data_IF_591530507869
#
_entry.id   IF_591530507869
#
_cell.length_a   1.000
_cell.length_b   1.000
_cell.length_c   1.000
_cell.angle_alpha   90.00
_cell.angle_beta   90.00
_cell.angle_gamma   90.00
#
_symmetry.space_group_name_H-M   'P 1'
#
loop_
_entity.id
_entity.type
_entity.pdbx_description
1 polymer ?
#
# COMPACT_ATOMS: atom_id res chain seq x y z
N UNK A 1 0.47 -0.73 -4.80
CA UNK A 1 -0.27 -0.66 -3.94
C UNK A 1 -0.25 0.77 -3.42
N UNK A 2 -1.17 1.02 -2.56
CA UNK A 2 -1.03 2.67 -1.44
C UNK A 2 -0.53 2.53 0.55
N UNK A 3 0.21 2.36 0.45
CA UNK A 3 0.45 1.64 1.90
C UNK A 3 -0.54 2.86 2.65
N UNK A 4 -0.66 3.91 2.78
CA UNK A 4 -1.97 4.74 3.72
C UNK A 4 -3.42 4.13 3.44
N UNK A 5 -3.48 3.35 2.40
CA UNK A 5 -4.59 2.86 2.11
C UNK A 5 -5.00 1.42 3.05
N UNK A 6 -3.80 1.15 3.36
CA UNK A 6 -4.08 -0.19 4.44
C UNK A 6 -4.58 -0.39 5.17
N UNK A 7 -5.38 -1.50 6.26
CA UNK A 7 -5.39 -1.60 7.57
C UNK A 7 -4.43 -1.64 8.46
N UNK A 8 -4.41 -1.87 9.38
CA UNK A 8 -3.72 -2.45 10.69
C UNK A 8 -3.05 -3.53 10.57
N UNK A 9 -4.27 -4.78 10.17
CA UNK A 9 -3.66 -6.22 10.33
C UNK A 9 -3.23 -6.11 8.67
N UNK A 10 -3.40 -5.39 8.04
CA UNK A 10 -2.19 -5.53 6.91
C UNK A 10 -0.98 -4.96 6.62
N UNK A 11 -0.94 -4.15 7.39
CA UNK A 11 0.00 -3.43 7.64
C UNK A 11 1.14 -4.49 8.77
N UNK A 12 0.42 -4.85 9.61
CA UNK A 12 1.12 -5.94 10.48
C UNK A 12 1.54 -6.89 9.82
N UNK A 13 0.86 -7.91 8.78
CA UNK A 13 1.43 -8.72 7.91
C UNK A 13 2.57 -8.12 7.13
N UNK A 14 2.42 -7.57 6.34
CA UNK A 14 3.80 -6.42 5.89
C UNK A 14 4.97 -6.68 6.75
N UNK A 15 4.85 -6.23 7.85
CA UNK A 15 6.06 -6.37 8.55
C UNK A 15 6.82 -7.69 8.92
N UNK A 16 5.48 -8.41 9.30
CA UNK A 16 6.03 -10.15 9.69
C UNK A 16 6.52 -10.42 9.02
N UNK A 17 5.98 -10.14 7.35
CA UNK A 17 6.26 -11.69 6.80
C UNK A 17 8.46 -10.85 6.56
N UNK A 18 8.19 -9.38 6.44
CA UNK A 18 9.34 -8.99 6.46
C UNK A 18 10.54 -9.67 6.99
N UNK A 19 10.73 -9.82 8.57
CA UNK A 19 10.95 -9.81 9.96
C UNK A 19 11.60 -9.10 10.58
N UNK A 20 10.47 -8.03 10.49
CA UNK A 20 10.44 -6.41 10.72
C UNK A 20 10.28 -6.39 12.37
N UNK A 21 10.94 -5.79 13.31
CA UNK A 21 9.46 -5.40 14.24
C UNK A 21 8.57 -4.11 14.26
N UNK A 22 7.86 -4.32 15.28
CA UNK A 22 6.67 -3.09 15.52
C UNK A 22 5.31 -3.51 14.61
N UNK A 23 5.40 -5.13 15.03
CA UNK A 23 4.08 -5.52 14.45
C UNK A 23 2.51 -4.93 15.34
N UNK A 24 3.18 -4.37 16.84
CA UNK A 24 2.65 -3.81 18.25
C UNK A 24 2.64 -2.05 18.03
N UNK A 25 3.12 -1.60 16.94
CA UNK A 25 3.18 -0.22 17.02
C UNK A 25 1.86 0.54 16.91
N UNK A 26 1.89 1.65 16.63
CA UNK A 26 0.66 2.50 15.99
C UNK A 26 0.27 2.26 14.41
N UNK A 27 -0.65 2.70 14.00
CA UNK A 27 -0.58 2.61 12.67
C UNK A 27 0.39 3.35 11.43
N UNK A 28 0.74 4.94 12.47
CA UNK A 28 1.45 5.37 11.97
C UNK A 28 3.06 4.88 11.64
N UNK A 29 3.19 4.61 13.15
CA UNK A 29 4.45 3.78 12.55
C UNK A 29 4.44 2.92 12.13
N UNK A 30 3.59 2.05 11.98
CA UNK A 30 3.64 0.72 10.92
C UNK A 30 3.38 0.76 9.63
N UNK A 31 3.11 2.14 8.76
CA UNK A 31 3.06 2.81 7.31
C UNK A 31 4.39 3.28 7.28
N UNK A 32 5.20 3.67 8.70
CA UNK A 32 6.46 4.46 8.15
C UNK A 32 7.18 3.25 7.96
N UNK A 33 7.39 1.67 8.85
CA UNK A 33 8.01 1.00 8.74
C UNK A 33 8.46 0.52 7.15
N UNK A 34 6.81 0.42 7.20
CA UNK A 34 6.41 -0.24 5.57
C UNK A 34 6.94 0.31 4.52
N UNK A 35 6.36 2.06 4.26
CA UNK A 35 7.05 2.68 3.46
C UNK A 35 8.51 2.97 2.98
N UNK A 36 9.27 2.51 4.52
CA UNK A 36 11.00 2.80 4.31
C UNK A 36 11.11 0.85 3.73
N UNK A 37 10.73 -0.10 4.52
CA UNK A 37 10.51 -1.44 3.59
C UNK A 37 10.65 -1.27 2.18
N UNK A 38 9.49 -1.02 1.41
CA UNK A 38 9.33 -0.34 0.06
C UNK A 38 10.50 0.36 -0.86
N UNK A 39 10.88 1.66 0.08
CA UNK A 39 11.82 2.40 -0.64
C UNK A 39 13.18 1.41 -0.66
N UNK A 40 13.75 0.58 0.14
CA UNK A 40 14.76 0.08 0.57
C UNK A 40 14.68 -0.76 -0.93
N UNK A 41 13.50 -1.86 -0.93
CA UNK A 41 13.02 -2.98 -1.97
C UNK A 41 13.21 -2.54 -3.32
N UNK A 42 13.01 -1.03 -3.43
CA UNK A 42 13.00 -0.28 -4.48
C UNK A 42 14.08 0.02 -5.61
N UNK A 43 15.11 0.29 -4.40
CA UNK A 43 16.33 0.74 -4.77
C UNK A 43 17.69 -0.89 -4.46
N UNK A 44 16.61 -2.02 -4.64
CA UNK A 44 17.55 -2.95 -4.97
C UNK A 44 18.44 -3.29 -3.50
N UNK A 45 18.49 -2.65 -2.66
CA UNK A 45 19.09 -2.87 -0.85
C UNK A 45 18.09 -3.69 -0.04
N UNK A 46 17.63 -4.47 -0.32
CA UNK A 46 16.80 -5.32 0.21
C UNK A 46 15.56 -5.81 -0.90
N UNK A 47 15.99 -7.84 -0.61
CA UNK A 47 14.93 -8.18 -1.53
C UNK A 47 13.54 -8.42 -0.77
N UNK A 48 12.37 -8.04 -1.68
CA UNK A 48 11.35 -8.04 -1.34
C UNK A 48 10.57 -9.37 -1.15
N UNK A 49 9.72 -10.13 0.23
CA UNK A 49 10.00 -11.40 -0.11
C UNK A 49 8.77 -11.95 -1.25
N UNK A 50 9.03 -13.07 -1.60
CA UNK A 50 8.71 -13.57 -2.70
C UNK A 50 7.81 -14.90 -1.60
N UNK A 51 8.05 -15.31 -0.98
CA UNK A 51 7.14 -16.29 0.06
C UNK A 51 7.10 -16.17 1.50
N UNK A 52 5.78 -16.86 1.60
CA UNK A 52 5.41 -16.57 3.74
C UNK A 52 6.01 -17.24 4.04
N UNK A 53 6.10 -17.55 5.51
CA UNK A 53 6.69 -18.87 6.41
C UNK A 53 5.18 -18.81 7.72
N UNK A 54 4.24 -18.36 6.89
CA UNK A 54 2.88 -18.26 7.69
C UNK A 54 2.20 -19.67 7.28
N UNK A 55 1.71 -19.85 8.25
CA UNK A 55 0.63 -21.30 8.17
C UNK A 55 -0.45 -21.00 6.68
N UNK A 56 -0.44 -21.73 5.63
CA UNK A 56 -0.98 -21.54 4.12
C UNK A 56 -2.28 -21.84 4.25
N UNK A 57 -3.13 -22.72 5.22
CA UNK A 57 -4.33 -22.66 5.56
C UNK A 57 -5.00 -21.68 5.75
N UNK A 58 -4.37 -21.04 7.01
CA UNK A 58 -4.68 -20.05 7.51
C UNK A 58 -4.81 -18.38 6.66
N UNK A 59 -3.76 -18.85 6.15
CA UNK A 59 -3.47 -17.24 5.20
C UNK A 59 -4.87 -17.22 4.03
N UNK A 60 -4.85 -18.86 3.44
CA UNK A 60 -6.04 -18.79 2.56
C UNK A 60 -7.56 -18.63 3.23
N UNK A 61 -8.05 -18.70 4.17
CA UNK A 61 -8.85 -18.54 5.03
C UNK A 61 -8.96 -17.19 5.40
N UNK A 62 -8.08 -16.36 5.95
CA UNK A 62 -8.31 -15.21 6.06
C UNK A 62 -8.20 -14.20 4.68
N UNK A 63 -7.43 -14.54 3.36
CA UNK A 63 -7.63 -14.01 2.15
C UNK A 63 -8.95 -13.87 1.67
N UNK A 64 -9.71 -15.56 1.55
CA UNK A 64 -11.12 -15.73 1.54
C UNK A 64 -11.98 -14.27 2.19
N UNK A 65 -11.92 -14.63 3.63
CA UNK A 65 -12.90 -13.17 4.54
C UNK A 65 -12.40 -11.87 4.23
N UNK A 66 -11.39 -11.58 3.43
CA UNK A 66 -11.01 -10.34 3.53
C UNK A 66 -11.37 -9.77 1.82
N UNK A 67 -11.54 -11.35 0.78
CA UNK A 67 -12.68 -10.94 -0.28
C UNK A 67 -14.12 -10.74 -0.36
N UNK A 68 -14.51 -11.94 0.68
CA UNK A 68 -16.04 -11.21 1.03
C UNK A 68 -16.63 -9.91 1.74
N UNK A 69 -15.30 -9.54 2.37
CA UNK A 69 -15.88 -8.29 2.60
C UNK A 69 -15.09 -7.13 1.73
N UNK A 70 -14.04 -6.77 0.39
CA UNK A 70 -14.17 -6.44 -0.31
C UNK A 70 -15.30 -6.40 -1.05
N UNK A 71 -15.85 -7.32 -1.31
CA UNK A 71 -16.99 -7.06 -1.80
C UNK A 71 -18.30 -6.63 -1.92
N UNK A 72 -18.65 -7.02 -0.55
CA UNK A 72 -19.40 -5.93 0.58
C UNK A 72 -19.51 -4.67 -0.02
N UNK A 73 -17.85 -4.20 0.23
CA UNK A 73 -17.62 -2.40 -0.03
C UNK A 73 -17.72 -2.30 -1.52
N UNK A 74 -17.36 -3.21 -2.29
CA UNK A 74 -17.55 -3.24 -4.20
C UNK A 74 -19.14 -2.78 -4.56
N UNK A 75 -19.94 -3.42 -3.44
CA UNK A 75 -21.76 -2.98 -3.73
C UNK A 75 -21.83 -2.08 -2.91
N UNK A 76 -21.48 -1.35 -1.95
CA UNK A 76 -21.47 -0.27 -1.46
C UNK A 76 -20.96 1.26 -1.61
N UNK A 77 -20.41 0.81 -2.14
CA UNK A 77 -19.67 2.35 -2.59
C UNK A 77 -20.04 3.59 -2.78
N UNK A 78 -19.69 4.64 -1.79
CA UNK A 78 -20.31 6.02 -1.76
C UNK A 78 -20.03 6.41 -2.64
N UNK A 79 -21.12 6.87 -3.51
CA UNK A 79 -21.20 7.78 -4.82
C UNK A 79 -20.50 8.96 -4.41
N UNK A 80 -20.55 10.00 -3.22
CA UNK A 80 -20.22 11.45 -2.67
C UNK A 80 -18.94 10.80 -2.51
N UNK A 81 -17.43 9.73 -2.12
CA UNK A 81 -16.58 9.38 -1.83
C UNK A 81 -15.87 8.67 -2.79
N UNK A 82 -16.58 8.24 -3.92
CA UNK A 82 -15.93 7.34 -5.08
C UNK A 82 -14.34 7.24 -5.29
N UNK A 83 -14.23 8.28 -5.53
CA UNK A 83 -12.50 8.35 -5.77
C UNK A 83 -11.70 7.23 -4.68
N UNK A 84 -12.22 8.28 -3.83
CA UNK A 84 -11.29 7.54 -2.15
C UNK A 84 -11.55 6.07 -1.76
N UNK A 85 -12.97 6.23 -1.94
CA UNK A 85 -13.18 4.48 -2.00
C UNK A 85 -12.94 3.29 -2.78
N UNK A 86 -12.66 3.86 -4.21
CA UNK A 86 -12.21 2.99 -5.68
C UNK A 86 -10.68 3.03 -5.36
N UNK A 87 -10.07 3.79 -4.58
CA UNK A 87 -8.28 3.63 -4.39
C UNK A 87 -8.35 2.58 -3.02
N UNK A 88 -9.30 2.83 -1.76
CA UNK A 88 -8.72 1.82 -1.04
C UNK A 88 -8.83 0.99 -1.26
N UNK A 89 -10.44 0.51 -1.55
CA UNK A 89 -10.75 -0.87 -2.19
C UNK A 89 -9.69 -1.36 -3.25
N UNK A 90 -9.22 -1.27 -4.28
CA UNK A 90 -8.23 -1.55 -5.34
C UNK A 90 -6.82 -1.61 -4.57
N UNK A 91 -6.79 -1.13 -3.63
CA UNK A 91 -5.66 -0.79 -2.82
C UNK A 91 -5.31 -2.22 -1.49
N UNK A 92 -6.51 -2.93 -1.19
CA UNK A 92 -6.50 -4.18 -0.31
C UNK A 92 -6.80 -4.70 -1.22
N UNK A 93 -7.65 -4.63 -2.39
CA UNK A 93 -7.09 -6.16 -3.70
C UNK A 93 -5.81 -6.50 -4.15
N UNK A 94 -5.59 -5.67 -4.46
CA UNK A 94 -3.37 -5.63 -4.66
C UNK A 94 -3.04 -6.63 -3.65
N UNK A 95 -3.77 -5.70 -2.16
CA UNK A 95 -2.60 -6.37 -1.14
C UNK A 95 -3.24 -8.29 -0.82
N UNK A 96 -4.33 -8.22 -1.07
CA UNK A 96 -4.72 -9.27 -1.12
C UNK A 96 -4.15 -10.33 -1.80
N UNK A 97 -4.06 -10.07 -3.31
CA UNK A 97 -3.35 -10.90 -4.38
C UNK A 97 -2.11 -10.97 -4.20
N UNK A 98 -1.54 -9.90 -3.69
CA UNK A 98 -0.12 -10.06 -3.46
C UNK A 98 0.40 -11.27 -1.99
N UNK A 99 -0.40 -11.19 -1.18
CA UNK A 99 -0.56 -12.30 -0.44
C UNK A 99 -0.59 -13.99 -0.77
N UNK A 100 -2.04 -13.77 -1.25
CA UNK A 100 -2.01 -15.20 -2.21
C UNK A 100 -0.75 -15.50 -2.64
N UNK A 101 -0.20 -14.81 -4.19
CA UNK A 101 0.88 -14.82 -4.82
C UNK A 101 2.31 -15.69 -3.75
N UNK A 102 2.53 -14.95 -2.65
CA UNK A 102 3.67 -15.50 -1.58
C UNK A 102 3.03 -16.75 -1.52
N UNK A 103 2.01 -17.35 -1.09
CA UNK A 103 1.32 -19.00 -0.76
C UNK A 103 2.25 -19.49 -1.89
N UNK A 104 3.13 -20.83 -0.94
CA UNK A 104 4.02 -21.59 -1.92
C UNK A 104 3.77 -23.10 -1.25
N UNK A 105 2.95 -23.79 -1.95
CA UNK A 105 2.37 -25.17 -1.29
C UNK A 105 2.46 -26.37 -2.45
N UNK A 106 2.65 -27.63 -1.93
CA UNK A 106 3.55 -28.82 -3.20
C UNK A 106 1.66 -29.58 -3.23
N UNK A 107 0.67 -29.15 -2.09
CA UNK A 107 -0.56 -29.66 -1.84
C UNK A 107 -1.27 -29.32 -2.65
N UNK A 108 -2.41 -30.30 -3.72
CA UNK A 108 -3.40 -29.82 -5.00
C UNK A 108 -3.92 -29.04 -4.03
N UNK A 109 -4.48 -29.29 -2.94
CA UNK A 109 -5.90 -28.52 -2.56
C UNK A 109 -5.52 -27.40 -2.04
N UNK A 110 -4.36 -26.88 -1.49
CA UNK A 110 -4.03 -25.32 -1.63
C UNK A 110 -4.18 -24.86 -2.57
N UNK A 111 -3.56 -25.47 -3.83
CA UNK A 111 -3.20 -24.97 -5.45
C UNK A 111 -4.20 -24.62 -5.57
N UNK A 112 -5.65 -25.22 -5.69
CA UNK A 112 -7.04 -25.18 -6.05
C UNK A 112 -7.58 -23.95 -5.35
N UNK A 113 -7.23 -24.11 -4.14
CA UNK A 113 -7.52 -22.95 -3.21
C UNK A 113 -7.38 -21.33 -3.61
N UNK A 114 -6.05 -21.22 -3.73
CA UNK A 114 -5.13 -19.90 -4.22
C UNK A 114 -5.46 -19.86 -5.56
N UNK A 115 -5.75 -20.95 -6.24
CA UNK A 115 -6.36 -20.60 -7.98
C UNK A 115 -7.68 -19.90 -7.65
N UNK A 116 -8.58 -20.45 -6.89
CA UNK A 116 -9.78 -19.86 -6.57
C UNK A 116 -9.88 -18.70 -6.13
N UNK A 117 -8.97 -18.19 -5.46
CA UNK A 117 -9.24 -16.84 -4.34
C UNK A 117 -8.75 -16.03 -5.51
N UNK A 118 -7.51 -16.16 -6.39
CA UNK A 118 -7.03 -15.47 -7.25
C UNK A 118 -7.69 -15.12 -8.48
N UNK A 119 -8.42 -16.00 -8.98
CA UNK A 119 -9.28 -15.72 -10.21
C UNK A 119 -10.98 -15.08 -9.20
N UNK A 120 -11.41 -14.81 -7.97
CA UNK A 120 -11.95 -13.84 -7.50
C UNK A 120 -12.14 -12.23 -7.42
N UNK A 121 -10.26 -12.38 -6.69
CA UNK A 121 -9.60 -11.24 -6.87
C UNK A 121 -9.91 -10.76 -8.01
N UNK A 122 -9.28 -11.26 -9.22
CA UNK A 122 -9.48 -10.82 -10.41
C UNK A 122 -10.68 -10.27 -10.98
N UNK A 123 -12.23 -11.11 -11.08
CA UNK A 123 -13.32 -10.60 -10.91
C UNK A 123 -13.77 -9.53 -10.14
N UNK A 124 -13.28 -8.98 -8.96
CA UNK A 124 -13.17 -7.74 -7.91
C UNK A 124 -12.80 -6.47 -8.75
N UNK A 125 -11.71 -6.69 -9.14
CA UNK A 125 -11.01 -5.53 -9.89
C UNK A 125 -11.83 -5.53 -11.49
N UNK A 126 -12.15 -6.26 -11.57
CA UNK A 126 -13.03 -6.00 -13.09
C UNK A 126 -14.39 -5.26 -12.18
N UNK A 127 -15.27 -5.62 -11.47
CA UNK A 127 -16.43 -5.03 -10.73
C UNK A 127 -15.92 -3.62 -10.46
N UNK A 128 -14.91 -3.52 -9.84
CA UNK A 128 -14.90 -2.26 -8.94
C UNK A 128 -14.43 -1.17 -10.20
N UNK A 129 -13.69 -1.67 -11.42
CA UNK A 129 -13.80 -0.86 -12.14
C UNK A 129 -14.71 -0.52 -13.31
N UNK A 130 -15.55 -1.82 -13.40
CA UNK A 130 -17.04 -1.31 -13.64
C UNK A 130 -17.72 -0.02 -13.36
N UNK A 131 -17.93 -0.58 -12.29
CA UNK A 131 -18.69 0.61 -10.89
C UNK A 131 -18.00 2.27 -11.25
N UNK A 132 -16.84 2.01 -11.19
CA UNK A 132 -15.98 2.92 -11.13
C UNK A 132 -16.32 4.31 -12.86
N UNK A 133 -16.48 3.40 -13.58
CA UNK A 133 -16.61 4.23 -14.89
C UNK A 133 -18.24 4.36 -15.59
N UNK A 134 -19.18 3.31 -14.80
CA UNK A 134 -20.55 3.68 -15.13
C UNK A 134 -21.67 5.34 -14.91
N UNK A 135 -20.70 5.58 -13.67
CA UNK A 135 -21.66 6.93 -13.81
C UNK A 135 -21.00 7.52 -14.20
N UNK A 136 -19.88 8.13 -14.86
CA UNK A 136 -19.39 9.18 -16.20
C UNK A 136 -20.05 9.14 -17.17
N UNK A 137 -20.93 8.06 -17.48
CA UNK A 137 -21.50 8.11 -19.07
C UNK A 137 -22.93 8.71 -18.41
N UNK A 138 -23.33 8.56 -17.44
CA UNK A 138 -24.63 8.67 -17.39
C UNK A 138 -25.04 10.55 -16.99
N UNK A 139 -23.43 10.77 -15.91
CA UNK A 139 -23.62 11.89 -15.70
C UNK A 139 -23.26 12.92 -16.58
N UNK A 140 -22.47 12.14 -17.91
CA UNK A 140 -22.29 13.52 -19.03
C UNK A 140 -23.45 13.43 -20.30
N UNK A 141 -24.57 12.28 -20.06
CA UNK A 141 -25.93 12.39 -20.86
C UNK A 141 -26.89 13.32 -20.46
N UNK A 142 -26.69 13.91 -19.05
CA UNK A 142 -27.86 14.67 -18.57
C UNK A 142 -27.48 16.37 -18.88
N UNK A 143 -26.11 16.65 -19.19
CA UNK A 143 -25.74 18.26 -19.68
C UNK A 143 -25.64 18.74 -21.39
N UNK A 144 -26.56 17.39 -22.18
CA UNK A 144 -25.64 17.76 -24.20
C UNK A 144 -27.44 18.40 -23.98
N UNK A 145 -28.02 19.22 -23.34
CA UNK A 145 -29.10 19.62 -23.54
C UNK A 145 -28.86 20.86 -24.69
N UNK A 146 -29.88 20.96 -25.71
CA UNK A 146 -29.57 21.69 -26.88
C UNK A 146 -29.68 23.32 -26.70
N UNK A 147 -27.98 23.87 -26.19
CA UNK A 147 -28.13 25.50 -25.92
C UNK A 147 -28.93 25.76 -27.05
N UNK A 148 -30.44 26.63 -26.87
CA UNK A 148 -30.80 27.40 -27.37
C UNK A 148 -30.11 28.67 -27.36
N UNK A 149 -29.95 28.89 -29.24
CA UNK A 149 -28.80 30.08 -29.83
C UNK A 149 -29.71 31.04 -29.52
N UNK A 150 -29.04 32.30 -27.91
CA UNK A 150 -29.49 33.04 -27.67
C UNK A 150 -28.80 34.41 -28.63
N UNK A 151 -28.96 34.14 -29.48
CA UNK A 151 -28.55 35.67 -30.30
C UNK A 151 -28.50 36.76 -29.44
N UNK A 152 -27.62 37.81 -29.13
CA UNK A 152 -27.17 38.63 -29.43
C UNK A 152 -25.58 39.32 -28.97
N UNK A 153 -25.24 39.63 -29.62
CA UNK A 153 -24.01 40.39 -29.92
C UNK A 153 -23.17 41.62 -28.74
N UNK A 154 -22.14 41.14 -28.54
CA UNK A 154 -21.59 42.56 -28.42
C UNK A 154 -19.78 42.49 -28.15
N UNK A 155 -18.79 43.36 -28.89
CA UNK A 155 -17.82 42.68 -29.12
C UNK A 155 -17.12 43.62 -28.44
N UNK A 156 -16.04 43.95 -26.87
CA UNK A 156 -15.57 44.33 -26.30
C UNK A 156 -13.98 44.07 -25.25
N UNK A 157 -13.06 44.40 -26.09
CA UNK A 157 -11.79 44.41 -25.92
C UNK A 157 -11.35 44.82 -24.64
N UNK A 158 -10.35 43.75 -23.87
CA UNK A 158 -9.29 44.73 -23.48
C UNK A 158 -8.57 43.44 -22.97
N UNK A 159 -6.95 43.65 -23.45
CA UNK A 159 -5.52 43.57 -23.16
C UNK A 159 -5.67 44.00 -21.15
N UNK A 160 -4.75 43.08 -20.75
CA UNK A 160 -3.47 43.78 -20.08
C UNK A 160 -3.11 42.28 -19.67
N UNK A 161 -1.60 42.18 -20.87
CA UNK A 161 -0.47 41.79 -20.66
C UNK A 161 0.16 42.39 -19.01
N UNK A 162 0.73 41.87 -17.98
CA UNK A 162 2.39 42.35 -17.38
C UNK A 162 2.32 41.04 -16.23
N UNK A 163 3.57 41.25 -16.01
CA UNK A 163 5.04 41.36 -16.49
C UNK A 163 6.07 40.81 -15.05
N UNK A 164 7.27 40.69 -15.10
CA UNK A 164 8.36 40.42 -13.64
C UNK A 164 7.77 40.40 -12.73
N UNK A 165 8.28 38.83 -12.30
CA UNK A 165 9.56 38.70 -11.33
C UNK A 165 9.21 38.91 -9.89
N UNK A 166 9.73 37.27 -9.46
CA UNK A 166 10.43 37.13 -8.06
C UNK A 166 10.64 36.05 -8.73
N UNK A 167 11.95 35.67 -8.58
CA UNK A 167 12.62 34.20 -7.95
C UNK A 167 13.10 34.20 -6.38
N UNK A 168 12.16 33.91 -5.62
CA UNK A 168 12.41 34.17 -3.89
C UNK A 168 13.04 32.93 -4.04
N UNK A 169 14.44 33.24 -3.65
CA UNK A 169 15.52 32.32 -3.54
C UNK A 169 15.75 32.50 -1.94
N UNK A 170 15.00 31.42 -1.19
CA UNK A 170 15.49 31.17 -0.04
C UNK A 170 15.53 29.91 0.67
N UNK A 171 16.70 29.72 -0.01
CA UNK A 171 17.40 27.95 0.58
C UNK A 171 17.94 28.19 1.83
N UNK A 172 16.56 27.63 3.30
CA UNK A 172 17.06 27.43 4.56
C UNK A 172 19.12 26.81 4.14
N UNK A 173 20.31 28.18 5.31
CA UNK A 173 20.74 27.59 5.88
C UNK A 173 21.03 25.96 6.58
N UNK A 174 21.75 24.90 5.86
CA UNK A 174 22.12 23.73 6.48
C UNK A 174 23.35 24.08 7.31
N UNK A 175 22.62 23.91 8.33
CA UNK A 175 23.51 23.55 9.82
C UNK A 175 23.92 22.38 9.66
N UNK A 176 24.96 22.22 9.55
CA UNK A 176 25.57 20.59 9.85
C UNK A 176 26.56 20.90 11.13
N UNK A 177 25.41 20.36 11.86
CA UNK A 177 26.18 19.88 13.72
C UNK A 177 26.42 18.66 13.23
N UNK A 178 27.98 18.93 13.17
CA UNK A 178 28.55 17.51 13.51
C UNK A 178 28.44 16.99 14.49
N UNK A 179 28.07 15.73 14.73
CA UNK A 179 28.28 14.98 15.98
C UNK A 179 30.53 15.15 16.47
N UNK A 180 29.84 15.28 17.89
CA UNK A 180 31.57 14.87 18.45
C UNK A 180 32.00 13.68 17.95
N UNK A 181 33.18 13.68 17.66
CA UNK A 181 33.64 11.91 17.18
C UNK A 181 33.94 11.68 19.77
N UNK A 182 33.35 10.85 19.63
CA UNK A 182 33.42 9.76 20.94
C UNK A 182 34.24 8.72 20.77
N UNK A 183 35.63 9.27 20.98
CA UNK A 183 36.91 8.09 20.92
C UNK A 183 36.63 7.55 22.17
N UNK A 184 37.40 6.64 22.29
CA UNK A 184 37.53 5.77 23.47
C UNK A 184 36.45 4.78 24.34
N UNK A 185 37.07 3.12 23.47
CA UNK A 185 37.65 2.21 24.66
C UNK A 185 36.76 1.84 25.50
N UNK A 186 36.76 0.12 25.50
CA UNK A 186 36.96 -0.53 26.42
C UNK A 186 36.65 -1.89 25.71
N UNK A 187 38.30 -2.54 25.49
CA UNK A 187 38.49 -3.71 26.01
C UNK A 187 37.91 -4.67 27.18
N UNK A 188 36.87 -5.97 26.86
CA UNK A 188 37.26 -7.05 27.94
C UNK A 188 36.56 -7.58 27.10
N UNK A 189 37.29 -8.81 26.17
CA UNK A 189 38.32 -9.95 27.54
C UNK A 189 36.91 -10.33 28.88
N UNK A 190 36.26 -11.78 28.35
CA UNK A 190 35.83 -13.00 28.64
C UNK A 190 35.62 -13.97 28.03
N UNK A 191 36.74 -14.85 28.48
CA UNK A 191 36.64 -16.19 28.61
C UNK A 191 36.40 -17.09 29.76
N UNK A 192 35.20 -17.79 29.28
CA UNK A 192 35.15 -18.32 30.24
C UNK A 192 33.77 -19.37 29.90
N UNK A 193 33.57 -21.00 29.95
CA UNK A 193 34.43 -22.05 30.09
C UNK A 193 33.50 -23.12 29.78
N UNK A 194 34.17 -24.22 29.24
CA UNK A 194 33.73 -25.36 29.28
C UNK A 194 32.83 -25.98 30.02
N UNK A 195 31.91 -26.73 29.85
CA UNK A 195 30.90 -27.40 31.04
C UNK A 195 30.30 -28.62 30.29
N UNK A 196 31.07 -29.87 29.91
CA UNK A 196 31.12 -31.33 29.86
C UNK A 196 30.73 -31.90 30.93
N UNK A 197 29.01 -32.27 30.82
CA UNK A 197 28.79 -33.15 31.86
C UNK A 197 27.51 -33.65 31.34
N UNK A 198 27.29 -35.45 31.00
CA UNK A 198 27.63 -36.47 31.62
C UNK A 198 26.70 -37.07 31.71
N UNK A 199 27.32 -38.50 31.10
CA UNK A 199 26.21 -39.45 30.35
C UNK A 199 25.41 -40.22 31.32
N UNK A 200 24.12 -40.91 31.40
CA UNK A 200 23.51 -41.84 31.90
C UNK A 200 22.02 -42.56 31.44
N UNK A 201 21.68 -43.31 31.62
CA UNK A 201 22.31 -44.47 31.67
C UNK A 201 21.46 -45.31 30.23
#
# INVERSE_FOLDING_TARGET
>A
MEVNRLLSDELSYEIEIRGLSGTDATVTEKREIVREAWRLERLGLVEAPRTTNLDTQEELRICQEKLETLEMEIRDINVRNKENDYKRIKSRLLHTQGRLLRIVSSETVILEGKFTLLSWVNRLVQNLTRVSTTEEAENKSLLDLPEEETSTNDPIHRNNRSILDEPNILLPEVISKQPPYESEANSHLNQTSNHSHSNSP
#
